data_IF_611283767456
#
_entry.id   IF_611283767456
#
_cell.length_a   1.000
_cell.length_b   1.000
_cell.length_c   1.000
_cell.angle_alpha   90.00
_cell.angle_beta   90.00
_cell.angle_gamma   90.00
#
_symmetry.space_group_name_H-M   'P 1'
#
loop_
_entity.id
_entity.type
_entity.pdbx_description
1 polymer ?
#
# COMPACT_ATOMS: atom_id res chain seq x y z
N UNK A 1 -3.50 10.45 2.05
CA UNK A 1 -4.53 9.55 2.36
C UNK A 1 -4.34 8.94 4.16
N UNK A 2 -3.16 7.65 3.89
CA UNK A 2 -2.54 7.02 4.43
C UNK A 2 -2.10 7.89 5.78
N UNK A 3 -1.12 8.54 5.32
CA UNK A 3 -0.54 9.52 6.87
C UNK A 3 -1.74 9.77 7.71
N UNK A 4 -2.95 10.07 7.41
CA UNK A 4 -3.84 10.42 7.85
C UNK A 4 -4.61 9.43 9.09
N UNK A 5 -4.68 8.42 8.25
CA UNK A 5 -4.64 7.08 9.44
C UNK A 5 -3.86 6.98 10.56
N UNK A 6 -2.16 6.69 9.59
CA UNK A 6 -1.37 6.91 10.86
C UNK A 6 -1.37 7.61 11.95
N UNK A 7 -1.77 8.77 11.99
CA UNK A 7 -2.21 9.80 12.61
C UNK A 7 -3.36 9.82 13.50
N UNK A 8 -4.09 9.59 12.90
CA UNK A 8 -5.26 8.52 13.86
C UNK A 8 -5.32 7.47 14.86
N UNK A 9 -3.99 6.59 14.19
CA UNK A 9 -3.89 5.77 15.16
C UNK A 9 -2.99 5.65 16.30
N UNK A 10 -1.78 7.23 15.83
CA UNK A 10 -1.31 7.44 17.23
C UNK A 10 -2.11 8.21 18.31
N UNK A 11 -3.19 8.39 17.87
CA UNK A 11 -4.12 8.89 19.29
C UNK A 11 -5.20 7.89 19.86
N UNK A 12 -5.59 6.91 18.86
CA UNK A 12 -6.84 5.66 19.36
C UNK A 12 -6.05 4.28 19.79
N UNK A 13 -4.60 4.59 18.80
CA UNK A 13 -4.28 3.00 19.19
C UNK A 13 -4.95 2.23 18.31
N UNK A 14 -6.35 2.15 17.42
CA UNK A 14 -7.01 1.03 16.74
C UNK A 14 -6.08 1.03 15.27
N UNK A 15 -6.04 -0.41 15.14
CA UNK A 15 -5.30 -0.53 13.97
C UNK A 15 -6.38 -0.91 12.87
N UNK A 16 -7.45 -0.93 13.08
CA UNK A 16 -8.73 -1.26 12.05
C UNK A 16 -8.53 -0.78 10.63
N UNK A 17 -8.21 0.77 10.52
CA UNK A 17 -7.97 1.53 9.21
C UNK A 17 -6.75 0.96 8.43
N UNK A 18 -5.66 0.88 9.51
CA UNK A 18 -4.15 0.52 9.13
C UNK A 18 -4.24 -0.65 8.67
N UNK A 19 -5.04 -1.91 8.88
CA UNK A 19 -5.51 -3.40 8.36
C UNK A 19 -5.75 -2.90 7.13
N UNK A 20 -7.12 -2.57 6.87
CA UNK A 20 -7.70 -2.28 5.93
C UNK A 20 -6.64 -1.83 4.66
N UNK A 21 -6.23 -1.09 4.71
CA UNK A 21 -4.62 -0.20 3.62
C UNK A 21 -3.99 -1.89 3.51
N UNK A 22 -3.42 -2.31 4.54
CA UNK A 22 -2.34 -3.10 4.76
C UNK A 22 -3.29 -4.59 3.82
N UNK A 23 -4.47 -4.67 4.50
CA UNK A 23 -5.10 -5.49 3.56
C UNK A 23 -4.60 -5.44 1.79
N UNK A 24 -5.58 -4.28 1.46
CA UNK A 24 -5.55 -4.36 -0.10
C UNK A 24 -4.35 -3.86 -0.53
N UNK A 25 -3.49 -3.21 -0.15
CA UNK A 25 -2.03 -2.87 0.00
C UNK A 25 -1.00 -4.53 -0.62
N UNK A 26 -1.42 -5.82 -0.14
CA UNK A 26 -0.91 -6.83 0.02
C UNK A 26 -1.74 -7.83 -1.20
N UNK A 27 -2.79 -7.35 -1.22
CA UNK A 27 -3.48 -7.96 -2.16
C UNK A 27 -2.77 -7.21 -3.38
N UNK A 28 -2.84 -6.42 -3.80
CA UNK A 28 -2.23 -5.49 -4.93
C UNK A 28 -0.92 -5.90 -5.57
N UNK A 29 -0.14 -6.08 -4.25
CA UNK A 29 1.31 -6.78 -4.07
C UNK A 29 1.09 -8.59 -4.79
N UNK A 30 0.39 -8.94 -4.86
CA UNK A 30 0.11 -10.53 -4.81
C UNK A 30 -0.69 -10.23 -6.42
N UNK A 31 -1.56 -9.63 -6.85
CA UNK A 31 -2.60 -9.66 -7.79
C UNK A 31 -2.44 -8.98 -8.97
N UNK A 32 -1.81 -7.42 -8.74
CA UNK A 32 -1.54 -6.40 -9.90
C UNK A 32 -0.42 -6.01 -10.03
N UNK A 33 0.82 -7.25 -9.87
CA UNK A 33 1.75 -6.77 -10.30
C UNK A 33 2.27 -7.15 -11.63
N UNK A 34 2.95 -6.45 -12.23
CA UNK A 34 3.78 -6.98 -14.03
C UNK A 34 4.68 -7.98 -13.89
N UNK A 35 5.78 -7.94 -15.16
CA UNK A 35 6.51 -8.66 -15.55
C UNK A 35 7.79 -7.90 -14.57
N UNK A 36 7.63 -6.59 -14.25
CA UNK A 36 8.56 -5.96 -13.80
C UNK A 36 8.52 -5.65 -12.10
N UNK A 37 7.68 -6.23 -11.39
CA UNK A 37 7.80 -6.09 -10.24
C UNK A 37 6.62 -4.97 -9.98
N UNK A 38 6.26 -4.13 -11.08
CA UNK A 38 5.47 -2.79 -10.43
C UNK A 38 3.85 -2.80 -10.35
N UNK A 39 3.47 -2.53 -9.63
CA UNK A 39 1.96 -2.11 -9.28
C UNK A 39 1.33 -1.57 -10.01
N UNK A 40 0.07 -1.88 -10.41
CA UNK A 40 -1.30 -0.49 -11.06
C UNK A 40 -1.36 0.15 -10.57
N UNK A 41 -1.71 1.58 -11.21
CA UNK A 41 -2.43 2.52 -10.64
C UNK A 41 -3.81 2.27 -9.06
N UNK A 42 -4.00 1.52 -10.12
CA UNK A 42 -5.64 1.09 -8.75
C UNK A 42 -5.84 0.50 -8.26
N UNK A 43 -4.44 -0.10 -8.39
CA UNK A 43 -4.26 -1.71 -7.38
C UNK A 43 -4.83 -2.97 -7.50
N UNK A 44 -5.93 -2.81 -8.67
CA UNK A 44 -6.36 -3.95 -9.42
C UNK A 44 -5.74 -5.07 -10.10
N UNK A 45 -6.21 -6.09 -10.24
CA UNK A 45 -5.72 -6.95 -11.42
C UNK A 45 -6.41 -7.21 -12.58
N UNK A 46 -6.42 -5.96 -12.98
CA UNK A 46 -7.50 -6.54 -14.29
C UNK A 46 -6.17 -6.18 -15.36
N UNK A 47 -6.10 -6.67 -16.25
CA UNK A 47 -5.15 -7.37 -17.29
C UNK A 47 -4.72 -6.34 -18.40
N UNK A 48 -5.56 -5.10 -18.87
CA UNK A 48 -4.97 -3.95 -19.44
C UNK A 48 -4.36 -2.60 -18.42
N UNK A 49 -4.79 -2.46 -16.82
CA UNK A 49 -3.87 -2.14 -16.29
C UNK A 49 -2.70 -2.56 -15.90
N UNK A 50 -2.34 -3.83 -15.81
CA UNK A 50 -0.78 -4.44 -15.99
C UNK A 50 -0.54 -4.29 -17.27
N UNK A 51 -0.80 -4.41 -18.34
CA UNK A 51 -0.29 -3.88 -19.28
C UNK A 51 0.44 -2.85 -20.01
N UNK A 52 -0.21 -1.78 -18.75
CA UNK A 52 -0.06 0.03 -19.06
C UNK A 52 1.12 0.40 -18.25
N UNK A 53 2.15 1.18 -19.05
CA UNK A 53 2.98 1.73 -18.13
C UNK A 53 2.85 2.34 -16.91
N UNK A 54 3.81 2.37 -16.04
CA UNK A 54 3.85 2.41 -14.54
C UNK A 54 4.14 3.89 -14.70
N UNK A 55 3.73 4.60 -13.33
CA UNK A 55 4.04 5.64 -13.17
C UNK A 55 4.66 6.18 -11.66
N UNK A 56 5.63 7.00 -12.14
CA UNK A 56 7.06 6.88 -10.48
C UNK A 56 6.26 7.31 -9.68
N UNK A 57 5.24 7.90 -9.83
CA UNK A 57 4.77 8.34 -8.30
C UNK A 57 4.49 7.46 -7.83
N UNK A 58 3.68 6.73 -8.59
CA UNK A 58 2.59 5.36 -7.73
C UNK A 58 3.30 4.01 -7.29
N UNK A 59 4.46 4.26 -8.09
CA UNK A 59 5.69 3.17 -7.09
C UNK A 59 6.07 3.75 -5.57
N UNK A 60 6.56 4.72 -6.02
CA UNK A 60 7.03 5.79 -4.98
C UNK A 60 6.27 5.53 -3.76
N UNK A 61 4.95 5.89 -4.02
CA UNK A 61 3.82 5.99 -2.93
C UNK A 61 3.69 4.32 -2.72
N UNK A 62 3.84 3.17 -3.10
CA UNK A 62 3.70 2.01 -2.92
C UNK A 62 4.93 1.56 -1.74
N UNK A 63 5.97 2.03 -2.02
CA UNK A 63 7.33 2.30 -1.25
C UNK A 63 7.04 2.87 0.33
N UNK A 64 6.59 4.01 0.00
CA UNK A 64 6.30 4.73 1.26
C UNK A 64 5.43 4.04 1.89
N UNK A 65 4.35 3.64 1.96
CA UNK A 65 3.16 2.68 2.52
C UNK A 65 3.60 1.62 3.15
N UNK A 66 4.59 0.81 1.98
CA UNK A 66 4.98 -0.22 2.89
C UNK A 66 6.31 -0.12 4.00
N UNK A 67 6.96 0.84 3.85
CA UNK A 67 7.87 1.46 4.99
C UNK A 67 7.56 1.97 5.51
N UNK A 68 5.91 2.73 6.15
CA UNK A 68 5.26 2.98 7.31
C UNK A 68 4.34 1.91 7.94
N UNK A 69 4.27 0.92 7.53
CA UNK A 69 3.53 -0.06 7.70
C UNK A 69 4.38 -0.49 8.36
N UNK A 70 5.83 -0.94 8.10
CA UNK A 70 6.72 -1.44 9.04
C UNK A 70 6.93 -0.59 10.28
N UNK A 71 7.19 0.40 9.88
CA UNK A 71 7.63 1.01 11.11
C UNK A 71 6.53 1.44 12.18
N UNK A 72 5.02 1.04 12.14
CA UNK A 72 4.37 1.12 12.87
C UNK A 72 4.46 -0.73 13.71
N UNK A 73 4.61 -1.52 12.90
CA UNK A 73 4.44 -2.67 13.29
C UNK A 73 6.03 -2.99 14.48
N UNK A 74 6.98 -2.10 13.72
CA UNK A 74 7.93 -2.28 14.89
C UNK A 74 8.08 -1.28 16.15
N UNK A 75 7.50 0.20 16.03
CA UNK A 75 6.44 0.71 17.43
C UNK A 75 5.94 -0.29 18.24
N UNK A 76 5.13 -1.30 17.93
CA UNK A 76 4.32 -2.45 18.68
C UNK A 76 4.94 -2.70 19.56
N UNK A 77 6.01 -3.38 19.32
CA UNK A 77 6.68 -4.27 19.87
C UNK A 77 6.94 -3.21 21.78
#
# INVERSE_FOLDING_TARGET
LFRGYEALYHVDGNYKYIAAVEHDLNYAWKNSRDKYGFLTHSWSAKADEIAKPKWLLGQACVAELYARLSLIKAAKK
#
